data_IF_193245054474
#
_entry.id   IF_193245054474
#
_cell.length_a   1.000
_cell.length_b   1.000
_cell.length_c   1.000
_cell.angle_alpha   90.00
_cell.angle_beta   90.00
_cell.angle_gamma   90.00
#
_symmetry.space_group_name_H-M   'P 1'
#
loop_
_entity.id
_entity.type
_entity.pdbx_description
1 polymer ?
#
# COMPACT_ATOMS: atom_id res chain seq x y z
N UNK A 1 14.59 -18.02 -3.36
CA UNK A 1 14.16 -16.48 -3.64
C UNK A 1 12.97 -16.36 -4.53
N UNK A 2 13.17 -16.80 -5.67
CA UNK A 2 11.65 -17.13 -6.68
C UNK A 2 10.40 -17.59 -5.98
N UNK A 3 9.99 -18.47 -5.65
CA UNK A 3 8.90 -18.80 -4.59
C UNK A 3 8.22 -17.93 -3.86
N UNK A 4 9.44 -16.85 -2.84
CA UNK A 4 8.83 -15.80 -1.88
C UNK A 4 8.43 -14.48 -2.58
N UNK A 5 9.11 -14.30 -3.92
CA UNK A 5 8.82 -13.34 -5.05
C UNK A 5 7.11 -13.35 -5.43
N UNK A 6 7.49 -14.51 -5.71
CA UNK A 6 5.97 -15.04 -6.58
C UNK A 6 4.80 -15.18 -5.39
N UNK A 7 4.94 -15.44 -4.37
CA UNK A 7 3.87 -15.27 -3.17
C UNK A 7 3.64 -13.64 -2.88
N UNK A 8 4.82 -12.64 -2.52
CA UNK A 8 4.84 -11.26 -2.69
C UNK A 8 3.97 -10.68 -3.91
N UNK A 9 4.44 -11.43 -4.67
CA UNK A 9 3.88 -10.80 -6.23
C UNK A 9 2.43 -10.82 -6.60
N UNK A 10 1.91 -12.20 -5.79
CA UNK A 10 0.84 -12.19 -5.81
C UNK A 10 -0.40 -11.62 -4.96
N UNK A 11 0.29 -11.18 -3.73
CA UNK A 11 0.05 -10.25 -2.87
C UNK A 11 -0.01 -8.86 -3.15
N UNK A 12 0.75 -8.59 -4.07
CA UNK A 12 1.10 -7.21 -4.38
C UNK A 12 -0.27 -7.18 -5.60
N UNK A 13 -0.11 -8.20 -6.66
CA UNK A 13 -1.23 -7.87 -7.77
C UNK A 13 -2.92 -7.61 -7.34
N UNK A 14 -3.14 -8.87 -6.08
CA UNK A 14 -4.19 -8.74 -5.63
C UNK A 14 -4.89 -7.52 -4.74
N UNK A 15 -3.92 -6.70 -4.14
CA UNK A 15 -3.87 -5.95 -3.40
C UNK A 15 -4.10 -4.05 -4.01
N UNK A 16 -3.27 -4.43 -5.55
CA UNK A 16 -3.41 -3.77 -6.71
C UNK A 16 -5.16 -3.83 -7.26
N UNK A 17 -5.46 -5.06 -8.04
CA UNK A 17 -6.81 -5.29 -8.25
C UNK A 17 -7.96 -4.86 -7.68
N UNK A 18 -7.85 -4.78 -6.10
CA UNK A 18 -9.03 -4.55 -5.23
C UNK A 18 -8.63 -3.29 -5.59
N UNK A 19 -7.79 -2.31 -5.15
CA UNK A 19 -7.66 -0.92 -5.26
C UNK A 19 -8.16 -0.56 -6.20
N UNK A 20 -8.03 -1.04 -7.62
CA UNK A 20 -8.06 -0.89 -9.07
C UNK A 20 -9.78 -0.41 -8.91
N UNK A 21 -10.44 -1.94 -8.77
CA UNK A 21 -12.09 -2.66 -8.85
C UNK A 21 -12.43 -0.86 -7.80
N UNK A 22 -11.82 -1.05 -6.61
CA UNK A 22 -12.79 -0.44 -5.68
C UNK A 22 -12.79 1.45 -6.05
N UNK A 23 -11.66 1.61 -6.21
CA UNK A 23 -11.49 2.89 -7.49
C UNK A 23 -12.11 3.71 -8.36
N UNK A 24 -12.04 2.45 -9.15
CA UNK A 24 -13.12 2.28 -10.90
C UNK A 24 -14.40 2.45 -10.13
N UNK A 25 -14.77 1.52 -9.42
CA UNK A 25 -15.99 1.67 -8.93
C UNK A 25 -16.98 3.00 -8.30
N UNK A 26 -15.99 3.79 -7.40
CA UNK A 26 -16.16 4.87 -7.14
C UNK A 26 -16.36 5.81 -7.94
N UNK A 27 -15.41 5.15 -8.93
CA UNK A 27 -15.48 6.87 -10.25
C UNK A 27 -16.92 6.31 -11.17
N UNK A 28 -16.91 5.16 -11.23
CA UNK A 28 -18.36 4.86 -11.96
C UNK A 28 -19.88 5.32 -11.36
N UNK A 29 -19.77 5.17 -10.02
CA UNK A 29 -20.89 5.73 -9.02
C UNK A 29 -20.74 7.56 -8.88
N UNK A 30 -19.58 8.20 -9.31
CA UNK A 30 -19.78 9.55 -9.13
C UNK A 30 -19.78 10.17 -10.74
N UNK A 31 -19.62 9.53 -11.66
CA UNK A 31 -20.06 9.72 -12.99
C UNK A 31 -21.48 9.79 -13.74
N UNK A 32 -21.45 8.22 -13.09
CA UNK A 32 -22.53 8.11 -13.94
C UNK A 32 -23.93 8.53 -12.73
N UNK A 33 -23.94 7.82 -11.40
CA UNK A 33 -25.02 8.24 -10.97
C UNK A 33 -25.40 9.64 -10.03
N UNK A 34 -24.18 10.30 -10.15
CA UNK A 34 -24.79 12.19 -10.05
C UNK A 34 -24.28 12.27 -8.44
N UNK A 35 -23.29 11.96 -7.97
CA UNK A 35 -23.50 11.70 -6.43
C UNK A 35 -23.40 13.36 -5.88
N UNK A 36 -24.67 13.86 -4.82
CA UNK A 36 -24.77 15.20 -4.49
C UNK A 36 -23.99 15.03 -3.06
N UNK A 37 -23.92 15.83 -2.66
CA UNK A 37 -22.90 15.94 -1.49
C UNK A 37 -24.20 15.89 -0.51
N UNK A 38 -23.61 14.78 0.49
CA UNK A 38 -24.79 14.19 1.68
C UNK A 38 -24.06 15.38 2.69
N UNK A 39 -23.13 16.20 3.00
CA UNK A 39 -22.60 17.42 3.43
C UNK A 39 -22.75 18.53 2.68
N UNK A 40 -23.53 19.92 3.62
CA UNK A 40 -23.25 20.97 2.87
C UNK A 40 -22.91 21.66 3.48
N UNK A 41 -21.96 23.04 3.13
CA UNK A 41 -21.75 24.01 3.54
C UNK A 41 -20.25 23.97 4.19
N UNK A 42 -20.13 24.84 5.42
CA UNK A 42 -18.52 24.81 5.90
C UNK A 42 -18.04 23.21 6.53
N UNK A 43 -19.34 22.41 7.09
CA UNK A 43 -18.74 21.71 7.61
C UNK A 43 -18.16 20.41 6.85
N UNK A 44 -18.67 20.23 5.43
CA UNK A 44 -18.23 19.78 3.50
C UNK A 44 -16.50 20.32 3.96
N UNK A 45 -16.07 21.05 4.00
CA UNK A 45 -14.64 22.11 3.99
C UNK A 45 -13.72 21.28 5.13
N UNK A 46 -14.47 21.88 6.51
CA UNK A 46 -13.66 20.81 7.84
C UNK A 46 -13.45 19.56 7.16
N UNK A 47 -14.29 18.58 7.51
CA UNK A 47 -14.16 17.27 6.62
C UNK A 47 -13.36 17.19 5.83
N UNK A 48 -13.10 17.33 4.64
CA UNK A 48 -12.12 17.75 3.25
C UNK A 48 -10.96 17.48 3.72
N UNK A 49 -10.77 18.71 4.95
CA UNK A 49 -9.53 18.89 5.08
C UNK A 49 -8.84 17.87 5.79
N UNK A 50 -9.70 17.67 6.82
CA UNK A 50 -9.29 16.27 7.94
C UNK A 50 -8.89 14.79 7.15
N UNK A 51 -9.81 14.48 6.24
CA UNK A 51 -9.87 13.22 5.25
C UNK A 51 -8.29 13.60 4.95
N UNK A 52 -8.13 14.99 3.71
CA UNK A 52 -7.16 14.70 3.39
C UNK A 52 -5.82 15.09 4.22
N UNK A 53 -5.81 15.50 5.29
CA UNK A 53 -4.48 15.47 6.38
C UNK A 53 -4.21 14.13 6.88
N UNK A 54 -5.49 13.12 6.96
CA UNK A 54 -5.40 11.81 7.39
C UNK A 54 -4.62 10.69 6.15
N UNK A 55 -4.71 10.94 5.26
CA UNK A 55 -4.19 10.47 3.92
C UNK A 55 -2.72 10.61 4.03
N UNK A 56 -2.81 11.95 4.16
CA UNK A 56 -0.79 12.62 4.08
C UNK A 56 -0.04 11.91 5.04
N UNK A 57 -1.01 11.99 6.15
CA UNK A 57 -0.51 11.01 7.70
C UNK A 57 -0.35 9.87 7.38
N UNK A 58 -1.27 9.00 6.55
CA UNK A 58 -1.25 7.71 6.55
C UNK A 58 -0.21 7.14 5.34
N UNK A 59 0.30 8.04 4.61
CA UNK A 59 1.41 8.03 3.47
C UNK A 59 3.01 8.52 3.91
N UNK A 60 3.00 9.28 4.74
CA UNK A 60 4.42 9.32 5.81
C UNK A 60 4.33 8.60 6.70
N UNK A 61 3.41 7.93 7.04
CA UNK A 61 3.39 6.74 8.53
C UNK A 61 4.00 5.05 8.13
N UNK A 62 3.58 5.52 6.95
CA UNK A 62 3.65 4.47 5.95
C UNK A 62 5.44 4.32 5.52
N UNK A 63 5.63 5.35 5.08
CA UNK A 63 7.20 5.64 4.32
C UNK A 63 8.28 5.38 5.71
N UNK A 64 7.90 6.15 7.01
CA UNK A 64 8.77 6.59 7.79
C UNK A 64 8.86 5.09 8.82
N UNK A 65 7.50 4.60 9.10
CA UNK A 65 7.55 3.38 9.83
C UNK A 65 8.57 2.17 8.96
N UNK A 66 7.87 1.75 7.63
CA UNK A 66 8.81 0.46 6.83
C UNK A 66 10.19 1.25 7.16
N UNK A 67 10.79 2.12 6.92
CA UNK A 67 11.76 2.62 6.63
C UNK A 67 12.77 2.01 8.26
N UNK A 68 12.10 2.87 9.26
CA UNK A 68 12.84 2.35 10.65
C UNK A 68 12.29 0.90 11.00
N UNK A 69 11.26 -0.23 10.53
CA UNK A 69 11.36 -1.00 10.31
C UNK A 69 12.82 -2.15 9.71
N UNK A 70 12.61 -1.21 8.58
CA UNK A 70 13.97 -2.26 7.82
C UNK A 70 15.49 -1.82 8.25
N UNK A 71 15.40 -0.21 8.73
CA UNK A 71 16.98 -0.32 9.52
C UNK A 71 17.59 -0.76 10.58
N UNK A 72 16.49 -0.74 11.56
CA UNK A 72 16.55 -1.90 13.00
C UNK A 72 16.76 -3.54 12.30
N UNK A 73 16.41 -3.99 11.19
CA UNK A 73 16.39 -5.26 10.76
C UNK A 73 17.99 -5.72 10.68
N UNK A 74 18.57 -4.66 10.29
CA UNK A 74 20.08 -4.82 9.47
C UNK A 74 21.23 -6.22 9.65
N UNK A 75 20.45 -6.06 11.55
CA UNK A 75 21.12 -6.69 12.25
C UNK A 75 20.66 -8.13 12.80
N UNK A 76 19.93 -8.78 12.40
CA UNK A 76 19.03 -9.58 12.80
C UNK A 76 19.27 -11.03 11.75
N UNK A 77 19.16 -12.35 12.19
CA UNK A 77 18.90 -13.50 11.65
C UNK A 77 18.38 -13.52 10.34
N UNK A 78 18.52 -14.09 9.45
CA UNK A 78 18.14 -14.40 8.40
C UNK A 78 16.51 -14.53 7.96
N UNK A 79 16.46 -15.65 8.58
CA UNK A 79 14.42 -15.79 8.39
C UNK A 79 13.47 -15.23 8.94
N UNK A 80 14.30 -14.52 10.00
CA UNK A 80 13.75 -13.62 10.76
C UNK A 80 13.70 -12.13 9.99
N UNK A 81 14.34 -12.03 9.01
CA UNK A 81 14.74 -10.44 8.11
C UNK A 81 13.70 -10.56 7.09
N UNK A 82 13.33 -12.08 6.44
CA UNK A 82 12.55 -12.35 5.27
C UNK A 82 11.17 -12.03 6.21
N UNK A 83 10.91 -12.50 7.20
CA UNK A 83 9.13 -12.67 7.80
C UNK A 83 9.22 -11.00 8.14
N UNK A 84 9.90 -10.25 8.28
CA UNK A 84 9.50 -9.29 9.11
C UNK A 84 10.05 -8.24 7.84
N UNK A 85 10.39 -8.32 6.96
CA UNK A 85 10.03 -7.62 5.73
C UNK A 85 9.06 -8.00 5.19
N UNK A 86 8.84 -8.99 5.27
CA UNK A 86 7.33 -9.78 3.94
C UNK A 86 6.25 -8.55 5.09
N UNK A 87 5.89 -8.78 6.16
CA UNK A 87 5.21 -7.93 7.21
C UNK A 87 5.45 -6.41 6.88
N UNK A 88 5.96 -6.04 6.45
CA UNK A 88 6.35 -4.59 6.55
C UNK A 88 6.30 -4.16 5.37
N UNK A 89 6.70 -4.89 4.43
CA UNK A 89 5.83 -4.61 2.56
C UNK A 89 4.43 -4.73 2.83
N UNK A 90 3.96 -5.72 3.42
CA UNK A 90 2.22 -6.09 3.87
C UNK A 90 1.61 -4.62 4.45
N UNK A 91 1.80 -4.63 5.45
CA UNK A 91 1.58 -3.44 6.11
C UNK A 91 2.09 -2.12 5.20
N UNK A 92 2.89 -1.48 4.97
CA UNK A 92 2.88 -0.35 3.42
C UNK A 92 2.16 -0.42 2.32
N UNK A 93 1.68 -1.72 1.65
CA UNK A 93 0.17 -1.65 0.62
C UNK A 93 -0.84 -2.20 1.32
N UNK A 94 -1.18 -2.24 2.16
CA UNK A 94 -2.40 -1.97 3.29
C UNK A 94 -2.79 -0.06 3.72
N UNK A 95 -1.34 0.09 4.08
CA UNK A 95 -1.72 1.51 4.50
C UNK A 95 -2.23 2.60 3.13
N UNK A 96 -1.37 2.07 2.29
CA UNK A 96 -1.43 2.59 0.66
C UNK A 96 -3.30 2.13 0.30
N UNK A 97 -4.00 1.37 0.72
CA UNK A 97 -4.98 0.87 0.41
C UNK A 97 -5.79 2.10 0.90
N UNK A 98 -5.91 1.79 2.38
CA UNK A 98 -6.26 2.58 3.10
C UNK A 98 -6.41 4.25 2.81
N UNK A 99 -5.51 4.41 2.52
CA UNK A 99 -5.85 5.83 1.72
C UNK A 99 -6.72 5.59 0.30
N UNK A 100 -6.86 4.85 -0.30
CA UNK A 100 -7.90 4.19 -1.49
C UNK A 100 -9.01 4.36 -1.02
N UNK A 101 -9.49 3.52 -0.26
CA UNK A 101 -10.31 3.90 0.48
C UNK A 101 -11.12 5.15 1.82
N UNK A 102 -10.19 6.21 1.99
CA UNK A 102 -10.09 7.04 2.80
C UNK A 102 -10.72 7.88 1.44
N UNK A 103 -10.14 8.02 0.08
CA UNK A 103 -10.50 8.91 -0.87
C UNK A 103 -11.86 8.58 -1.21
N UNK A 104 -11.98 7.01 -1.33
CA UNK A 104 -13.79 6.97 -1.69
C UNK A 104 -14.42 7.34 -0.81
N UNK A 105 -14.30 7.27 0.83
CA UNK A 105 -15.19 7.51 1.67
C UNK A 105 -15.45 9.47 1.36
N UNK A 106 -14.36 10.10 1.32
CA UNK A 106 -14.35 11.69 0.65
C UNK A 106 -14.90 11.93 -0.58
N UNK A 107 -14.80 11.37 -1.44
CA UNK A 107 -15.95 11.27 -2.68
C UNK A 107 -17.35 10.95 -2.70
N UNK A 108 -17.48 10.25 -1.77
CA UNK A 108 -19.32 10.10 -1.51
C UNK A 108 -19.33 11.07 -0.44
N UNK A 109 -18.82 11.51 0.70
CA UNK A 109 -19.11 12.47 1.47
C UNK A 109 -19.72 13.89 1.16
N UNK A 110 -18.15 14.52 0.17
CA UNK A 110 -17.85 15.56 -0.04
C UNK A 110 -18.42 15.72 -1.60
N UNK A 111 -18.62 14.71 -2.62
CA UNK A 111 -18.91 14.86 -3.80
C UNK A 111 -18.01 15.90 -4.10
N UNK A 112 -16.55 15.82 -4.35
CA UNK A 112 -15.23 16.71 -4.74
C UNK A 112 -14.36 15.82 -5.63
N UNK A 113 -14.33 15.99 -7.49
CA UNK A 113 -13.37 15.50 -7.69
C UNK A 113 -11.93 14.93 -7.30
N UNK A 114 -11.21 16.12 -6.42
CA UNK A 114 -10.27 16.38 -5.84
C UNK A 114 -9.64 14.68 -5.33
N UNK A 115 -11.03 13.85 -4.74
CA UNK A 115 -10.37 12.84 -4.07
C UNK A 115 -10.59 11.54 -5.33
N UNK A 116 -10.76 11.91 -6.45
CA UNK A 116 -10.02 10.74 -7.55
C UNK A 116 -8.89 10.88 -7.92
N UNK A 117 -8.00 12.53 -7.89
CA UNK A 117 -6.80 12.57 -7.81
C UNK A 117 -6.29 11.51 -6.55
N UNK A 118 -6.89 11.25 -5.36
CA UNK A 118 -6.01 10.51 -3.84
C UNK A 118 -6.10 9.37 -4.52
N UNK A 119 -7.32 8.53 -5.23
CA UNK A 119 -7.26 7.47 -5.76
C UNK A 119 -6.20 6.98 -6.43
N UNK A 120 -5.93 8.40 -7.53
CA UNK A 120 -4.79 8.01 -8.79
C UNK A 120 -3.40 7.24 -7.74
N UNK A 121 -3.26 8.98 -7.11
CA UNK A 121 -2.00 8.54 -6.25
C UNK A 121 -1.83 7.38 -5.64
N UNK A 122 -2.32 6.75 -5.20
CA UNK A 122 -2.89 5.55 -4.17
C UNK A 122 -2.23 4.50 -5.28
N UNK A 123 -3.27 4.12 -6.34
CA UNK A 123 -2.40 3.30 -7.24
C UNK A 123 -1.62 3.15 -7.27
N UNK A 124 -1.06 4.86 -7.97
CA UNK A 124 0.54 4.78 -8.66
C UNK A 124 1.86 4.47 -7.16
N UNK A 125 1.22 4.77 -6.34
CA UNK A 125 2.24 4.58 -4.59
C UNK A 125 2.21 2.73 -4.52
N UNK A 126 1.02 1.99 -4.85
CA UNK A 126 0.88 0.63 -4.86
C UNK A 126 2.07 -0.20 -6.05
N UNK A 127 1.84 0.48 -7.16
CA UNK A 127 2.93 0.27 -8.32
C UNK A 127 3.81 0.62 -8.46
N UNK A 128 4.37 2.01 -7.59
CA UNK A 128 5.69 1.77 -7.40
C UNK A 128 5.95 1.60 -6.36
N UNK A 129 5.86 0.56 -5.56
CA UNK A 129 6.00 -0.28 -4.59
C UNK A 129 5.98 -1.55 -4.84
N UNK A 130 6.07 -1.81 -6.39
CA UNK A 130 6.36 -3.10 -6.70
C UNK A 130 7.56 -4.43 -6.14
N UNK A 131 7.54 -5.18 -5.02
CA UNK A 131 8.02 -6.12 -4.51
C UNK A 131 9.36 -6.48 -5.66
N UNK A 132 10.57 -5.81 -6.29
CA UNK A 132 11.29 -6.42 -7.28
C UNK A 132 12.41 -6.95 -6.63
N UNK A 133 13.26 -8.17 -6.88
CA UNK A 133 14.53 -9.03 -7.14
C UNK A 133 15.74 -7.82 -6.54
N UNK A 134 16.08 -6.55 -7.18
CA UNK A 134 16.86 -5.82 -7.04
C UNK A 134 16.02 -4.66 -5.83
N UNK A 135 15.23 -4.74 -5.25
CA UNK A 135 14.53 -3.94 -4.37
C UNK A 135 14.91 -4.45 -3.02
N UNK A 136 14.35 -6.15 -3.36
CA UNK A 136 14.31 -6.96 -2.03
C UNK A 136 16.01 -7.10 -1.68
N UNK A 137 17.10 -7.35 -2.44
CA UNK A 137 18.26 -7.53 -2.46
C UNK A 137 19.20 -5.72 -1.78
N UNK A 138 18.55 -5.26 -1.81
CA UNK A 138 19.70 -3.70 -1.31
C UNK A 138 18.33 -3.11 -0.09
N UNK A 139 17.45 -3.55 0.11
CA UNK A 139 16.92 -3.31 0.98
C UNK A 139 17.00 -4.06 2.29
N UNK A 140 17.12 -5.61 2.09
CA UNK A 140 17.73 -6.51 2.75
C UNK A 140 19.17 -6.51 3.15
N UNK A 141 19.94 -5.87 2.35
CA UNK A 141 21.46 -5.80 2.25
C UNK A 141 22.41 -6.84 2.64
N UNK A 142 21.29 -8.25 1.31
CA UNK A 142 21.66 -9.45 1.27
C UNK A 142 23.08 -9.67 0.58
N UNK A 143 23.91 -10.46 1.23
CA UNK A 143 25.33 -10.39 0.46
C UNK A 143 24.99 -11.92 -0.25
N UNK A 144 25.83 -12.31 -1.45
CA UNK A 144 25.71 -12.80 -2.50
C UNK A 144 25.99 -14.94 -1.59
N UNK A 145 26.42 -14.87 -0.80
CA UNK A 145 26.15 -15.68 -0.15
C UNK A 145 24.99 -16.47 0.74
N UNK A 146 24.62 -15.28 1.85
CA UNK A 146 22.76 -15.40 2.14
C UNK A 146 21.90 -15.62 0.98
N UNK A 147 22.32 -15.38 -0.15
CA UNK A 147 20.95 -15.00 -1.00
C UNK A 147 20.77 -16.73 -1.60
N UNK A 148 21.88 -17.45 -1.20
CA UNK A 148 21.93 -19.11 -1.71
C UNK A 148 20.99 -19.70 -0.38
N UNK A 149 21.46 -19.36 0.59
CA UNK A 149 20.32 -19.71 1.62
C UNK A 149 19.13 -19.26 1.94
N UNK A 150 18.78 -18.06 1.23
CA UNK A 150 17.12 -17.80 0.84
C UNK A 150 16.60 -18.51 -0.16
N UNK A 151 17.20 -18.81 -1.03
CA UNK A 151 16.70 -20.25 -2.11
C UNK A 151 16.41 -21.80 -1.61
N UNK A 152 17.28 -21.71 -0.34
CA UNK A 152 17.08 -23.34 0.20
C UNK A 152 16.03 -22.94 1.42
N UNK A 153 15.83 -21.78 2.09
CA UNK A 153 14.40 -21.71 2.88
C UNK A 153 13.17 -22.04 1.86
N UNK A 154 13.01 -23.00 2.64
CA UNK A 154 11.55 -23.35 2.04
C UNK A 154 10.18 -22.46 3.12
N UNK A 155 10.02 -21.74 1.95
CA UNK A 155 8.99 -20.80 2.39
C UNK A 155 7.33 -21.64 2.37
N UNK A 156 7.09 -22.31 3.50
CA UNK A 156 5.57 -23.31 3.06
C UNK A 156 4.51 -22.64 3.00
N UNK A 157 4.17 -22.66 1.65
CA UNK A 157 2.71 -22.43 1.65
C UNK A 157 1.74 -22.99 2.36
N UNK A 158 1.33 -22.92 3.20
CA UNK A 158 0.06 -23.17 3.96
C UNK A 158 -1.03 -23.21 3.55
N UNK A 159 -1.49 -23.65 2.58
CA UNK A 159 -2.75 -23.54 1.79
C UNK A 159 -4.05 -23.61 2.56
#
# INVERSE_FOLDING_TARGET
>A
MKKYLKLLDKVWIATLAINLLTSGFAAAIYYFIGFEANVSGRNTVIFSYALMLLMVLCVFSAGKSTRRKIESLKTADLPQKAEKYRTAIMKRMMLYASVSLIAVVGLVVCAAPGYLLFCAISILLIVLSKPTETKVKIELGLTENEIKEFDKLKFETKS
#
